data_IF_213187738752
#
_entry.id   IF_213187738752
#
_cell.length_a   1.000
_cell.length_b   1.000
_cell.length_c   1.000
_cell.angle_alpha   90.00
_cell.angle_beta   90.00
_cell.angle_gamma   90.00
#
_symmetry.space_group_name_H-M   'P 1'
#
loop_
_entity.id
_entity.type
_entity.pdbx_description
1 polymer ?
#
# COMPACT_ATOMS: atom_id res chain seq x y z
N UNK A 1 8.63 -12.47 33.66
CA UNK A 1 8.37 -11.19 32.14
C UNK A 1 7.81 -11.49 31.34
N UNK A 2 6.91 -12.81 30.91
CA UNK A 2 5.79 -12.21 30.95
C UNK A 2 4.43 -13.12 31.53
N UNK A 3 3.78 -12.42 32.41
CA UNK A 3 2.78 -12.86 33.22
C UNK A 3 1.46 -13.77 33.06
N UNK A 4 2.51 -15.03 32.04
CA UNK A 4 1.25 -15.93 31.14
C UNK A 4 0.12 -16.42 31.78
N UNK A 5 0.04 -16.73 33.23
CA UNK A 5 -0.89 -16.99 33.81
C UNK A 5 -1.71 -16.47 35.16
N UNK A 6 -1.37 -15.17 34.48
CA UNK A 6 -1.68 -13.57 35.30
C UNK A 6 -2.95 -13.02 34.08
N UNK A 7 -2.53 -13.32 32.99
CA UNK A 7 -2.85 -12.99 31.66
C UNK A 7 -4.19 -14.12 30.92
N UNK A 8 -4.01 -14.92 31.46
CA UNK A 8 -4.69 -15.90 30.65
C UNK A 8 -4.98 -16.46 29.84
N UNK A 9 -3.21 -16.38 29.53
CA UNK A 9 -3.04 -17.35 28.35
C UNK A 9 -1.81 -18.35 28.09
N UNK A 10 -1.66 -18.79 26.86
CA UNK A 10 -0.74 -19.93 26.75
C UNK A 10 0.07 -19.70 25.37
N UNK A 11 1.42 -19.98 25.78
CA UNK A 11 2.34 -19.97 24.60
C UNK A 11 2.02 -19.99 23.45
N UNK A 12 0.89 -20.87 23.06
CA UNK A 12 0.60 -21.40 21.06
C UNK A 12 -0.34 -20.13 21.33
N UNK A 13 -1.38 -20.11 22.26
CA UNK A 13 -2.28 -18.06 22.08
C UNK A 13 -1.17 -17.39 21.68
N UNK A 14 -0.20 -17.60 22.72
CA UNK A 14 0.25 -16.17 22.22
C UNK A 14 1.46 -16.28 20.92
N UNK A 15 1.52 -17.14 20.48
CA UNK A 15 2.83 -17.36 18.79
C UNK A 15 1.58 -17.52 17.59
N UNK A 16 0.30 -17.92 17.71
CA UNK A 16 -0.36 -17.87 16.67
C UNK A 16 -1.24 -16.16 16.60
N UNK A 17 -0.85 -15.70 18.04
CA UNK A 17 -1.75 -14.25 17.87
C UNK A 17 -0.98 -13.35 17.31
N UNK A 18 0.27 -13.22 17.37
CA UNK A 18 1.58 -12.47 16.76
C UNK A 18 1.72 -13.33 15.62
N UNK A 19 1.90 -14.35 15.13
CA UNK A 19 1.60 -14.27 13.54
C UNK A 19 0.84 -13.70 12.33
N UNK A 20 -0.86 -13.95 13.45
CA UNK A 20 -1.55 -13.23 12.96
C UNK A 20 -1.73 -12.02 12.96
N UNK A 21 -1.28 -11.45 13.71
CA UNK A 21 -0.71 -10.08 13.58
C UNK A 21 0.38 -9.47 12.81
N UNK A 22 1.37 -10.30 12.83
CA UNK A 22 2.48 -9.95 11.91
C UNK A 22 2.01 -9.95 10.20
N UNK A 23 1.12 -11.35 10.08
CA UNK A 23 0.28 -11.33 8.59
C UNK A 23 -0.69 -10.21 8.32
N UNK A 24 -1.18 -10.14 8.97
CA UNK A 24 -2.22 -8.52 9.04
C UNK A 24 -1.70 -7.28 8.91
N UNK A 25 -0.27 -7.02 9.28
CA UNK A 25 0.35 -5.89 8.91
C UNK A 25 1.50 -5.81 8.20
N UNK A 26 1.68 -7.30 7.59
CA UNK A 26 3.06 -7.93 6.75
C UNK A 26 2.80 -6.93 4.98
N UNK A 27 1.23 -6.54 4.72
CA UNK A 27 0.83 -5.68 3.33
C UNK A 27 1.87 -4.32 3.64
N UNK A 28 1.81 -3.85 4.73
CA UNK A 28 2.63 -2.40 5.10
C UNK A 28 3.90 -2.47 4.23
N UNK A 29 4.51 -3.55 4.17
CA UNK A 29 5.89 -4.03 3.51
C UNK A 29 5.79 -3.45 2.32
N UNK A 30 4.78 -3.77 1.69
CA UNK A 30 5.01 -3.27 0.00
C UNK A 30 4.14 -2.53 -0.18
N UNK A 31 3.12 -1.56 0.17
CA UNK A 31 2.18 -0.65 -0.13
C UNK A 31 2.76 0.55 0.84
N UNK A 32 3.71 0.46 1.67
CA UNK A 32 4.32 1.65 2.07
C UNK A 32 5.55 2.21 1.33
N UNK A 33 6.28 0.95 0.87
CA UNK A 33 7.53 1.56 -0.47
C UNK A 33 6.83 2.15 -1.52
N UNK A 34 5.42 1.48 -2.48
CA UNK A 34 4.89 1.30 -3.28
C UNK A 34 4.11 3.21 -3.65
N UNK A 35 3.78 3.68 -2.51
CA UNK A 35 3.42 4.99 -2.07
C UNK A 35 4.44 5.94 -2.22
N UNK A 36 5.34 5.50 -1.45
CA UNK A 36 6.83 6.48 -1.09
C UNK A 36 7.80 6.79 -2.63
N UNK A 37 7.75 5.11 -3.24
CA UNK A 37 8.26 5.39 -4.99
C UNK A 37 7.63 6.54 -5.49
N UNK A 38 6.62 6.59 -5.46
CA UNK A 38 5.63 7.87 -6.29
C UNK A 38 5.68 9.02 -6.11
N UNK A 39 6.47 9.44 -5.12
CA UNK A 39 7.44 10.94 -4.44
C UNK A 39 8.36 10.75 -4.86
N UNK A 40 9.22 9.91 -5.16
CA UNK A 40 10.76 9.76 -5.74
C UNK A 40 11.56 9.05 -4.72
N UNK A 41 11.03 8.10 -3.96
CA UNK A 41 12.11 7.86 -3.06
C UNK A 41 12.33 6.50 -3.56
N UNK A 42 13.77 5.99 -3.54
CA UNK A 42 13.75 4.57 -3.43
C UNK A 42 13.39 3.46 -3.31
N UNK A 43 12.18 2.72 -3.85
CA UNK A 43 11.86 0.92 -3.33
C UNK A 43 12.81 0.83 -2.62
N UNK A 44 13.83 -0.06 -2.75
CA UNK A 44 14.90 -0.91 -1.83
C UNK A 44 14.87 0.37 -0.47
N UNK A 45 15.20 1.31 -0.98
CA UNK A 45 15.93 2.06 0.64
C UNK A 45 14.40 2.03 1.46
N UNK A 46 13.32 2.58 0.63
CA UNK A 46 12.01 2.67 1.75
C UNK A 46 11.36 1.53 2.39
N UNK A 47 11.78 0.07 1.37
CA UNK A 47 11.33 -1.10 2.27
C UNK A 47 11.92 -1.39 3.26
N UNK A 48 13.42 -1.41 2.88
CA UNK A 48 14.30 -1.68 4.40
C UNK A 48 14.31 -0.55 5.58
N UNK A 49 14.01 0.34 5.62
CA UNK A 49 14.10 1.58 6.09
C UNK A 49 12.36 1.03 6.75
N UNK A 50 11.52 1.16 6.23
CA UNK A 50 10.31 0.62 7.17
C UNK A 50 10.02 -0.65 8.03
N UNK A 51 10.69 -1.41 7.23
CA UNK A 51 11.01 -3.25 7.94
C UNK A 51 11.95 -2.53 9.58
N UNK A 52 12.91 -1.76 9.52
CA UNK A 52 13.46 -1.82 10.45
C UNK A 52 12.75 -0.58 11.29
N UNK A 53 12.39 0.42 10.87
CA UNK A 53 11.28 1.36 11.80
C UNK A 53 10.28 0.50 12.47
N UNK A 54 9.47 -0.19 11.84
CA UNK A 54 8.57 -0.99 12.24
C UNK A 54 9.00 -2.18 13.69
N UNK A 55 9.91 -2.40 13.01
CA UNK A 55 10.85 -3.58 14.19
C UNK A 55 11.07 -3.33 15.34
N UNK A 56 11.77 -1.73 15.31
CA UNK A 56 12.78 -1.36 16.45
C UNK A 56 11.06 -1.09 16.88
N UNK A 57 10.06 -0.06 16.74
CA UNK A 57 9.24 0.19 17.18
C UNK A 57 8.50 -0.38 17.49
N UNK A 58 7.88 -1.11 17.67
CA UNK A 58 7.30 -2.47 17.92
C UNK A 58 7.92 -3.21 19.28
N UNK A 59 9.73 -3.30 18.97
CA UNK A 59 10.27 -4.11 20.06
C UNK A 59 9.95 -3.18 21.55
N UNK A 60 10.43 -1.56 20.79
CA UNK A 60 10.59 -0.70 21.82
C UNK A 60 9.20 -1.12 22.73
N UNK A 61 7.80 -0.79 21.80
CA UNK A 61 6.47 -0.98 22.99
C UNK A 61 6.65 -2.32 23.59
N UNK A 62 6.92 -3.19 23.09
CA UNK A 62 7.05 -4.82 23.78
C UNK A 62 7.88 -4.63 25.08
N UNK A 63 9.08 -4.04 24.60
CA UNK A 63 9.71 -4.48 25.97
C UNK A 63 9.88 -3.61 26.71
N UNK A 64 9.94 -2.34 26.53
CA UNK A 64 10.17 -1.04 27.44
C UNK A 64 9.22 -0.42 28.35
N UNK A 65 7.99 -0.42 27.00
CA UNK A 65 6.81 0.34 27.08
C UNK A 65 5.69 -1.15 27.91
N UNK A 66 5.75 -2.46 27.71
CA UNK A 66 4.95 -3.45 28.02
C UNK A 66 3.93 -3.37 27.55
N UNK A 67 3.31 -3.09 26.43
CA UNK A 67 2.64 -2.13 26.04
C UNK A 67 2.13 -3.31 24.53
N UNK A 68 0.76 -3.82 24.49
CA UNK A 68 0.92 -5.06 23.47
C UNK A 68 0.07 -4.26 22.24
N UNK A 69 1.20 -2.93 21.64
CA UNK A 69 0.88 -2.60 20.46
C UNK A 69 1.92 -3.26 19.52
N UNK A 70 1.29 -3.56 18.35
CA UNK A 70 2.20 -3.62 17.02
C UNK A 70 2.31 -2.03 16.33
N UNK A 71 3.41 -1.83 15.91
CA UNK A 71 3.96 -0.29 15.26
C UNK A 71 3.68 -0.63 14.44
N UNK A 72 2.67 0.26 13.62
CA UNK A 72 3.84 0.73 11.82
C UNK A 72 3.45 2.09 11.24
N UNK A 73 3.99 2.44 9.62
CA UNK A 73 4.27 3.66 9.72
C UNK A 73 2.50 3.69 8.96
N UNK A 74 2.45 5.31 9.52
CA UNK A 74 1.01 5.48 9.41
C UNK A 74 0.54 5.69 8.14
N UNK A 75 -0.50 4.63 7.14
CA UNK A 75 -0.69 5.03 5.96
C UNK A 75 -1.27 6.12 5.51
N UNK A 76 -2.29 6.65 6.31
CA UNK A 76 -2.59 8.36 5.68
C UNK A 76 -1.79 9.05 6.18
N UNK A 77 -0.83 9.89 6.52
CA UNK A 77 0.21 10.34 6.93
C UNK A 77 1.39 10.16 5.37
N UNK A 78 1.53 8.53 5.19
CA UNK A 78 2.59 8.58 4.07
C UNK A 78 2.14 8.52 2.81
N UNK A 79 0.52 8.91 2.64
CA UNK A 79 -0.56 9.14 1.56
C UNK A 79 -0.59 10.63 1.15
N UNK A 80 -0.43 11.75 2.18
CA UNK A 80 -0.51 12.55 2.62
C UNK A 80 0.81 13.36 1.97
N UNK A 81 1.69 12.95 2.61
CA UNK A 81 3.35 13.16 2.04
C UNK A 81 3.57 13.06 0.90
N UNK A 82 3.07 11.86 0.16
CA UNK A 82 3.55 12.43 -1.30
C UNK A 82 2.63 12.62 -2.17
N UNK A 83 1.36 12.49 -1.89
CA UNK A 83 0.74 13.08 -3.44
C UNK A 83 -0.13 14.64 -2.66
N UNK A 84 0.49 15.20 -1.28
CA UNK A 84 -0.26 16.91 -0.86
C UNK A 84 1.01 17.29 -1.15
N UNK A 85 1.62 17.18 -0.24
CA UNK A 85 2.83 17.78 -0.20
C UNK A 85 4.07 17.29 -0.96
N UNK A 86 4.78 16.55 -2.05
CA UNK A 86 5.41 16.58 -2.51
C UNK A 86 4.95 16.57 -3.96
N UNK A 87 3.70 15.80 -4.25
CA UNK A 87 2.93 16.09 -5.97
C UNK A 87 2.46 17.49 -5.79
N UNK A 88 1.63 18.04 -4.84
CA UNK A 88 1.03 19.07 -4.78
C UNK A 88 1.81 20.02 -5.11
N UNK A 89 2.57 20.45 -4.54
CA UNK A 89 3.85 21.70 -4.94
C UNK A 89 4.73 21.88 -6.09
N UNK A 90 4.68 22.15 -7.06
CA UNK A 90 6.05 22.42 -8.20
C UNK A 90 7.78 22.75 -7.46
N UNK A 91 8.25 22.00 -7.10
CA UNK A 91 9.62 21.81 -6.78
C UNK A 91 10.55 21.31 -5.21
N UNK A 92 9.17 20.60 -4.44
CA UNK A 92 9.65 20.04 -3.32
C UNK A 92 10.58 18.65 -3.46
N UNK A 93 11.25 18.71 -3.30
CA UNK A 93 11.84 17.53 -3.50
C UNK A 93 11.81 16.30 -1.90
N UNK A 94 11.50 14.79 -2.56
CA UNK A 94 11.25 13.82 -1.09
C UNK A 94 12.14 14.12 0.26
N UNK A 95 13.64 14.84 -0.43
CA UNK A 95 14.72 14.82 0.44
C UNK A 95 13.93 15.94 1.66
N UNK A 96 14.01 17.34 1.46
CA UNK A 96 13.21 18.81 1.73
C UNK A 96 12.08 17.67 2.82
N UNK A 97 10.99 17.07 2.22
CA UNK A 97 9.89 17.04 2.84
C UNK A 97 10.33 15.98 3.95
N UNK A 98 11.37 15.17 3.63
CA UNK A 98 11.55 14.02 4.99
C UNK A 98 12.76 15.31 6.17
N UNK A 99 13.18 16.03 5.79
CA UNK A 99 14.02 16.70 6.22
C UNK A 99 12.56 17.69 7.41
N UNK A 100 11.50 18.21 6.74
CA UNK A 100 10.71 18.83 7.21
C UNK A 100 10.07 18.00 8.49
N UNK A 101 10.00 16.22 8.05
CA UNK A 101 9.05 15.57 8.89
C UNK A 101 10.26 14.94 9.87
N UNK A 102 11.51 15.35 9.88
CA UNK A 102 12.23 15.00 10.84
C UNK A 102 12.54 15.73 11.79
N UNK A 103 12.41 17.45 11.62
CA UNK A 103 11.92 18.17 12.60
C UNK A 103 10.90 18.05 13.13
N UNK A 104 9.76 17.71 12.89
CA UNK A 104 8.89 17.87 13.11
C UNK A 104 8.22 16.63 14.30
N UNK A 105 9.55 15.69 14.19
CA UNK A 105 9.45 14.07 14.98
C UNK A 105 10.33 14.84 16.02
N UNK A 106 11.13 15.41 16.10
CA UNK A 106 11.89 16.32 17.02
C UNK A 106 11.17 17.23 17.89
N UNK A 107 10.70 17.78 17.43
CA UNK A 107 9.55 18.72 18.01
C UNK A 107 8.77 17.74 18.62
N UNK A 108 7.98 16.81 18.07
CA UNK A 108 6.90 15.67 18.43
C UNK A 108 7.49 15.15 19.60
N UNK A 109 9.11 14.77 19.84
CA UNK A 109 10.03 14.02 20.70
C UNK A 109 9.29 15.27 21.86
N UNK A 110 10.02 16.51 21.82
CA UNK A 110 10.02 17.37 22.77
C UNK A 110 8.70 17.77 23.53
N UNK A 111 7.72 18.06 22.52
CA UNK A 111 6.52 17.71 23.39
C UNK A 111 6.35 16.92 23.94
N UNK A 112 6.24 15.72 23.45
CA UNK A 112 5.71 14.21 24.24
C UNK A 112 6.01 14.20 25.82
N UNK A 113 7.75 14.88 26.12
CA UNK A 113 8.14 15.22 27.46
C UNK A 113 7.75 15.95 28.47
N UNK A 114 6.59 17.14 27.26
CA UNK A 114 5.96 17.91 28.61
C UNK A 114 4.36 17.55 28.66
N UNK A 115 4.15 18.15 29.03
CA UNK A 115 2.32 17.93 29.81
C UNK A 115 1.18 18.63 28.82
N UNK A 116 2.32 19.23 27.65
CA UNK A 116 1.19 19.79 26.75
C UNK A 116 0.96 19.02 25.67
N UNK A 117 1.36 17.81 25.71
CA UNK A 117 0.11 16.71 24.86
C UNK A 117 -0.76 16.44 25.67
N UNK A 118 -1.40 16.25 26.72
CA UNK A 118 -2.33 15.86 27.39
C UNK A 118 -3.29 17.06 27.58
N UNK A 119 -2.83 18.01 27.49
CA UNK A 119 -3.93 19.45 27.65
C UNK A 119 -4.25 19.60 26.22
N UNK A 120 -3.64 19.35 24.82
CA UNK A 120 -3.64 19.26 24.17
C UNK A 120 -5.23 18.35 23.27
N UNK A 121 -4.78 17.02 23.80
CA UNK A 121 -6.24 16.43 23.73
C UNK A 121 -7.31 16.58 24.10
N UNK A 122 -6.79 17.01 25.61
CA UNK A 122 -8.38 17.95 26.46
C UNK A 122 -9.16 18.95 25.44
N UNK A 123 -8.60 19.56 24.77
CA UNK A 123 -8.90 20.68 24.04
C UNK A 123 -9.60 20.31 22.92
N UNK A 124 -9.37 19.57 22.48
CA UNK A 124 -9.95 19.04 21.42
C UNK A 124 -11.02 18.27 21.32
N UNK A 125 -12.88 18.84 20.86
CA UNK A 125 -13.92 18.74 21.37
C UNK A 125 -13.99 16.77 20.53
N UNK A 126 -15.36 16.21 20.92
CA UNK A 126 -15.19 14.93 20.82
C UNK A 126 -15.76 15.07 19.84
N UNK A 127 -16.28 15.99 19.08
CA UNK A 127 -17.03 15.68 17.18
C UNK A 127 -15.30 16.00 16.51
N UNK A 128 -14.67 17.11 16.66
CA UNK A 128 -13.46 17.13 16.01
C UNK A 128 -12.49 15.88 15.65
N UNK A 129 -12.18 15.51 17.11
CA UNK A 129 -11.61 13.75 16.73
C UNK A 129 -12.84 12.57 15.85
N UNK A 130 -13.57 12.50 15.63
CA UNK A 130 -14.77 11.96 15.32
C UNK A 130 -14.47 12.12 13.59
N UNK A 131 -14.50 13.54 13.62
CA UNK A 131 -14.63 13.87 12.02
C UNK A 131 -12.79 14.10 11.60
N UNK A 132 -11.78 13.65 12.48
CA UNK A 132 -10.54 13.83 11.99
C UNK A 132 -10.31 12.24 11.55
N UNK A 133 -10.87 11.19 12.73
CA UNK A 133 -11.11 9.90 12.07
C UNK A 133 -11.83 9.28 10.81
N UNK A 134 -13.51 9.89 10.52
CA UNK A 134 -13.61 9.91 9.10
C UNK A 134 -13.07 10.37 8.37
N UNK A 135 -12.36 11.75 8.13
CA UNK A 135 -11.55 12.26 7.23
C UNK A 135 -10.79 11.24 6.45
N UNK A 136 -9.40 10.94 7.46
CA UNK A 136 -8.21 10.19 7.18
C UNK A 136 -8.88 9.22 6.95
N UNK A 137 -10.49 8.36 7.12
CA UNK A 137 -11.01 6.99 6.81
C UNK A 137 -11.00 7.23 5.31
N UNK A 138 -12.04 8.39 4.87
CA UNK A 138 -12.48 8.72 3.51
C UNK A 138 -10.99 9.15 2.88
N UNK A 139 -10.34 9.48 3.07
CA UNK A 139 -8.92 9.79 2.65
C UNK A 139 -8.20 8.38 1.80
N UNK A 140 -8.15 7.62 3.42
CA UNK A 140 -7.15 6.55 2.28
C UNK A 140 -8.00 5.30 1.56
N UNK A 141 -9.49 5.53 1.67
CA UNK A 141 -10.22 4.72 0.94
C UNK A 141 -10.42 5.36 -0.51
N UNK A 142 -10.16 7.31 -0.61
CA UNK A 142 -10.17 7.77 -1.99
C UNK A 142 -8.60 6.96 -2.88
N UNK A 143 -7.57 7.24 -1.81
CA UNK A 143 -6.25 6.85 -2.33
C UNK A 143 -6.74 5.29 -3.08
N UNK A 144 -7.45 4.54 -2.00
CA UNK A 144 -7.48 2.94 -2.58
C UNK A 144 -8.26 2.75 -3.71
N UNK A 145 -9.27 3.95 -4.44
CA UNK A 145 -10.17 3.44 -5.13
C UNK A 145 -8.68 4.28 -6.67
N UNK A 146 -8.33 5.16 -6.14
CA UNK A 146 -7.30 5.39 -7.21
C UNK A 146 -6.22 4.69 -7.62
N UNK A 147 -5.50 3.83 -6.86
CA UNK A 147 -5.02 2.95 -6.70
C UNK A 147 -5.08 1.71 -7.72
N UNK A 148 -6.30 1.29 -7.51
CA UNK A 148 -7.45 0.48 -8.08
C UNK A 148 -7.83 0.57 -9.79
N UNK A 149 -7.56 2.03 -10.08
CA UNK A 149 -8.34 2.33 -11.63
C UNK A 149 -9.67 2.61 -11.56
N UNK A 150 -10.51 2.21 -9.66
CA UNK A 150 -11.97 2.70 -10.43
C UNK A 150 -12.19 3.63 -10.28
N UNK A 151 -11.13 4.96 -9.65
CA UNK A 151 -11.24 6.72 -9.77
C UNK A 151 -10.20 6.84 -10.74
N UNK A 152 -10.67 7.82 -11.76
CA UNK A 152 -9.04 8.56 -12.85
C UNK A 152 -9.32 9.99 -12.55
N UNK A 153 -8.65 10.44 -13.18
CA UNK A 153 -8.78 11.89 -12.65
C UNK A 153 -9.13 12.28 -13.78
N UNK A 154 -9.98 13.38 -13.71
CA UNK A 154 -10.91 13.95 -15.33
C UNK A 154 -10.74 15.93 -15.10
N UNK A 155 -10.16 16.10 -16.03
CA UNK A 155 -9.92 17.60 -16.10
C UNK A 155 -11.05 18.47 -15.91
N UNK A 156 -12.45 17.94 -15.83
CA UNK A 156 -13.17 18.85 -15.37
C UNK A 156 -13.95 18.98 -14.25
N UNK A 157 -13.49 17.15 -13.43
CA UNK A 157 -14.48 17.16 -12.60
C UNK A 157 -13.31 16.69 -11.21
N UNK A 158 -12.27 17.06 -12.02
CA UNK A 158 -11.59 16.19 -10.38
C UNK A 158 -11.68 14.38 -10.32
N UNK A 159 -12.36 14.25 -10.60
CA UNK A 159 -13.17 12.35 -10.37
C UNK A 159 -13.83 12.05 -11.42
N UNK A 160 -13.43 11.17 -12.42
CA UNK A 160 -14.25 10.44 -13.01
C UNK A 160 -14.40 8.58 -12.63
N UNK A 161 -14.91 8.09 -13.39
CA UNK A 161 -15.02 6.42 -12.97
C UNK A 161 -13.78 6.22 -14.19
N UNK A 162 -13.23 5.37 -13.94
CA UNK A 162 -12.16 4.30 -14.69
C UNK A 162 -12.45 3.50 -15.53
N UNK A 163 -11.91 3.00 -16.31
CA UNK A 163 -12.37 2.17 -17.49
C UNK A 163 -12.54 0.29 -16.55
N UNK A 164 -14.37 0.54 -16.17
CA UNK A 164 -14.61 -0.61 -15.26
C UNK A 164 -14.58 -2.03 -16.26
N UNK A 165 -14.30 -2.43 -17.44
CA UNK A 165 -14.03 -3.56 -18.11
C UNK A 165 -12.58 -3.74 -18.28
N UNK A 166 -11.67 -2.69 -17.92
CA UNK A 166 -10.28 -2.94 -17.71
C UNK A 166 -10.14 -4.35 -16.27
N UNK A 167 -9.47 -5.36 -16.76
CA UNK A 167 -9.36 -6.37 -15.54
C UNK A 167 -8.55 -6.29 -14.53
N UNK A 168 -7.56 -5.11 -14.31
CA UNK A 168 -7.24 -4.66 -13.39
C UNK A 168 -8.75 -4.49 -12.24
N UNK A 169 -9.30 -3.76 -12.54
CA UNK A 169 -10.43 -2.86 -11.79
C UNK A 169 -11.47 -3.92 -11.38
N UNK A 170 -11.79 -4.65 -12.77
CA UNK A 170 -12.70 -6.11 -12.10
C UNK A 170 -12.10 -6.90 -11.03
N UNK A 171 -10.66 -7.35 -11.00
CA UNK A 171 -10.09 -7.88 -10.14
C UNK A 171 -10.11 -7.32 -8.56
N UNK A 172 -9.59 -6.01 -8.83
CA UNK A 172 -9.85 -4.80 -7.64
C UNK A 172 -11.35 -4.57 -6.69
N UNK A 173 -12.10 -5.38 -7.69
CA UNK A 173 -13.88 -4.64 -7.71
C UNK A 173 -14.14 -6.08 -6.54
N UNK A 174 -14.02 -7.17 -7.40
CA UNK A 174 -13.93 -8.24 -6.71
C UNK A 174 -13.22 -8.87 -5.51
N UNK A 175 -12.42 -8.63 -5.35
CA UNK A 175 -11.17 -8.70 -4.00
C UNK A 175 -11.86 -7.88 -3.31
N UNK A 176 -12.40 -6.13 -3.20
CA UNK A 176 -12.72 -5.65 -2.03
C UNK A 176 -14.38 -5.91 -1.85
N UNK A 177 -15.13 -6.59 -2.70
CA UNK A 177 -16.43 -6.88 -2.42
C UNK A 177 -15.95 -8.59 -1.28
N UNK A 178 -15.25 -9.63 -2.11
CA UNK A 178 -14.76 -10.83 -0.73
C UNK A 178 -14.51 -10.46 0.46
N UNK A 179 -13.81 -9.37 0.37
CA UNK A 179 -12.40 -8.64 1.93
C UNK A 179 -14.21 -8.18 2.76
N UNK A 180 -14.85 -7.29 2.22
CA UNK A 180 -15.88 -6.58 2.53
C UNK A 180 -17.10 -8.21 3.12
N UNK A 181 -17.34 -8.92 2.61
CA UNK A 181 -18.11 -10.38 3.14
C UNK A 181 -16.96 -10.86 3.83
N UNK A 182 -15.96 -10.69 3.87
CA UNK A 182 -15.09 -11.91 5.12
C UNK A 182 -15.67 -10.99 6.09
N UNK A 183 -15.60 -9.64 6.23
CA UNK A 183 -14.86 -8.57 7.37
C UNK A 183 -16.51 -8.86 7.68
N UNK A 184 -17.68 -8.56 6.99
CA UNK A 184 -19.05 -8.48 7.48
C UNK A 184 -19.30 -10.05 7.89
N UNK A 185 -18.70 -11.09 8.06
CA UNK A 185 -19.01 -12.68 8.64
C UNK A 185 -18.45 -12.51 9.84
N UNK A 186 -17.60 -11.39 10.20
CA UNK A 186 -16.59 -11.57 11.49
C UNK A 186 -15.69 -12.38 11.57
N UNK A 187 -15.39 -12.97 10.69
CA UNK A 187 -14.10 -14.26 10.05
C UNK A 187 -12.40 -13.41 10.59
N UNK A 188 -11.94 -14.43 11.44
CA UNK A 188 -10.64 -13.72 11.95
C UNK A 188 -9.22 -13.69 10.88
N UNK A 189 -8.74 -12.45 10.83
CA UNK A 189 -8.06 -12.79 9.30
C UNK A 189 -8.60 -12.10 8.08
N UNK A 190 -9.83 -11.80 7.72
CA UNK A 190 -10.67 -11.87 6.88
C UNK A 190 -10.04 -10.62 5.86
N UNK A 191 -9.39 -9.68 6.56
CA UNK A 191 -8.19 -8.55 4.81
C UNK A 191 -7.00 -10.02 4.91
N UNK A 192 -6.85 -10.56 5.59
CA UNK A 192 -5.21 -11.47 5.40
C UNK A 192 -5.96 -12.64 4.36
N UNK A 193 -7.18 -13.28 4.18
CA UNK A 193 -8.15 -13.99 3.30
C UNK A 193 -8.31 -13.42 1.54
N UNK A 194 -8.78 -12.21 2.19
CA UNK A 194 -9.11 -11.68 1.09
C UNK A 194 -7.89 -11.30 -0.06
N UNK A 195 -6.61 -10.84 0.81
CA UNK A 195 -5.84 -10.23 -0.13
C UNK A 195 -5.19 -11.69 -0.50
N UNK A 196 -5.32 -12.88 -0.31
CA UNK A 196 -4.62 -14.10 -0.52
C UNK A 196 -5.60 -14.89 -1.57
N UNK A 197 -6.99 -14.92 -1.57
CA UNK A 197 -8.17 -15.12 -2.55
C UNK A 197 -7.28 -14.11 -3.65
N UNK A 198 -7.87 -12.75 -3.50
CA UNK A 198 -7.46 -11.90 -4.79
C UNK A 198 -5.91 -11.95 -5.36
N UNK A 199 -4.99 -12.77 -4.46
CA UNK A 199 -3.65 -12.92 -5.19
C UNK A 199 -3.68 -14.08 -6.08
N UNK A 200 -4.25 -15.46 -5.82
CA UNK A 200 -4.54 -15.98 -6.20
C UNK A 200 -5.62 -16.06 -7.61
N UNK A 201 -6.50 -15.33 -7.24
CA UNK A 201 -7.02 -14.77 -8.68
C UNK A 201 -6.16 -13.91 -9.23
N UNK A 202 -5.41 -13.70 -9.38
CA UNK A 202 -4.40 -12.77 -10.00
C UNK A 202 -3.22 -13.85 -10.84
N UNK A 203 -3.00 -14.88 -10.01
CA UNK A 203 -2.06 -15.88 -10.58
C UNK A 203 -2.40 -16.90 -11.25
N UNK A 204 -3.95 -17.62 -11.10
CA UNK A 204 -4.90 -18.08 -12.29
C UNK A 204 -5.19 -17.36 -13.51
N UNK A 205 -4.93 -15.99 -13.09
CA UNK A 205 -5.47 -14.97 -14.40
C UNK A 205 -3.67 -14.66 -15.69
N UNK A 206 -3.20 -15.06 -14.37
CA UNK A 206 -1.57 -14.80 -15.65
C UNK A 206 -1.18 -15.54 -15.93
N UNK A 207 -0.96 -16.51 -15.42
CA UNK A 207 -0.58 -18.02 -15.90
C UNK A 207 -2.04 -18.43 -17.09
N UNK A 208 -2.84 -18.40 -17.38
CA UNK A 208 -4.11 -18.36 -18.26
C UNK A 208 -3.67 -17.39 -19.51
N UNK A 209 -3.22 -16.18 -19.29
CA UNK A 209 -2.76 -15.65 -20.24
C UNK A 209 -1.67 -15.72 -20.78
N UNK A 210 -0.27 -16.16 -19.82
CA UNK A 210 1.17 -16.27 -20.35
C UNK A 210 0.65 -18.19 -20.80
N UNK A 211 -0.22 -18.56 -20.96
CA UNK A 211 -0.34 -19.72 -21.69
C UNK A 211 -0.81 -19.65 -23.58
N UNK A 212 -1.84 -18.69 -23.27
CA UNK A 212 -2.53 -17.83 -24.60
C UNK A 212 -1.25 -17.43 -24.95
N UNK A 213 -0.76 -16.89 -24.34
CA UNK A 213 0.50 -15.99 -25.23
C UNK A 213 1.88 -16.85 -25.59
N UNK A 214 1.77 -18.00 -24.81
CA UNK A 214 3.21 -19.01 -25.87
C UNK A 214 2.42 -19.80 -26.90
N UNK A 215 0.94 -19.86 -26.68
CA UNK A 215 0.31 -20.29 -28.08
C UNK A 215 0.07 -19.44 -29.51
N UNK A 216 -0.18 -18.23 -28.79
CA UNK A 216 0.50 -16.99 -30.32
C UNK A 216 1.49 -17.14 -30.79
N UNK A 217 1.69 -17.25 -31.81
CA UNK A 217 2.85 -17.18 -32.60
C UNK A 217 3.06 -15.20 -32.70
N UNK A 218 3.82 -15.48 -32.87
CA UNK A 218 4.58 -13.54 -33.21
C UNK A 218 4.09 -13.49 -34.53
N UNK A 219 2.85 -12.10 -34.48
CA UNK A 219 2.67 -11.51 -35.85
C UNK A 219 3.72 -11.01 -36.38
N UNK A 220 4.43 -11.29 -37.36
CA UNK A 220 5.56 -10.96 -38.10
C UNK A 220 4.36 -9.58 -38.44
N UNK A 221 4.94 -8.23 -38.16
CA UNK A 221 4.38 -7.11 -38.98
C UNK A 221 4.65 -6.44 -40.16
N UNK A 222 3.77 -6.08 -41.30
CA UNK A 222 4.56 -6.12 -42.14
C UNK A 222 4.76 -4.77 -41.89
N UNK A 223 6.17 -4.39 -42.44
CA UNK A 223 6.77 -2.79 -42.18
C UNK A 223 7.47 -2.45 -43.41
N UNK A 224 7.14 -1.41 -43.93
CA UNK A 224 7.17 -1.01 -45.37
C UNK A 224 8.34 0.04 -45.14
N UNK A 225 10.06 -0.42 -45.74
CA UNK A 225 10.85 0.64 -45.33
C UNK A 225 11.87 0.71 -46.64
N UNK A 226 11.67 2.04 -47.36
CA UNK A 226 12.80 2.40 -48.56
C UNK A 226 12.20 1.44 -49.75
N UNK A 227 10.91 1.11 -49.93
CA UNK A 227 10.54 0.60 -50.89
C UNK A 227 11.00 -1.31 -51.07
N UNK A 228 11.58 -1.71 -50.12
CA UNK A 228 12.18 -2.95 -50.14
C UNK A 228 11.26 -3.79 -49.14
N UNK A 229 10.50 -5.58 -49.49
CA UNK A 229 10.13 -5.80 -48.36
C UNK A 229 10.75 -6.89 -48.04
N UNK A 230 10.67 -6.21 -46.48
CA UNK A 230 11.71 -7.26 -46.11
C UNK A 230 10.97 -7.76 -44.64
N UNK A 231 10.98 -9.21 -44.40
CA UNK A 231 10.28 -9.92 -43.58
C UNK A 231 11.32 -9.65 -41.83
N UNK A 232 11.07 -8.71 -41.53
CA UNK A 232 11.58 -8.71 -39.97
C UNK A 232 10.38 -9.83 -39.11
N UNK A 233 11.08 -10.96 -38.39
CA UNK A 233 10.51 -11.69 -37.12
C UNK A 233 11.41 -11.40 -36.51
N UNK A 234 11.32 -10.83 -34.84
CA UNK A 234 12.28 -10.42 -33.74
C UNK A 234 12.53 -12.07 -33.45
N UNK A 235 13.86 -12.37 -33.36
CA UNK A 235 14.39 -13.63 -32.42
C UNK A 235 14.81 -12.80 -30.86
N UNK A 236 13.57 -13.31 -30.35
CA UNK A 236 13.67 -12.72 -29.05
C UNK A 236 14.56 -13.83 -28.18
N UNK A 237 15.80 -13.41 -27.72
CA UNK A 237 16.92 -13.83 -26.72
C UNK A 237 16.01 -13.35 -25.62
N UNK A 238 15.74 -14.24 -24.36
CA UNK A 238 15.12 -14.47 -23.00
C UNK A 238 16.02 -13.66 -22.21
N UNK A 239 15.73 -12.83 -21.73
CA UNK A 239 16.74 -12.12 -20.54
C UNK A 239 15.37 -11.76 -19.29
N UNK A 240 14.87 -12.20 -18.54
CA UNK A 240 13.98 -11.23 -17.86
C UNK A 240 13.84 -10.04 -17.05
N UNK A 241 13.28 -9.48 -17.78
CA UNK A 241 12.45 -8.56 -16.81
C UNK A 241 11.39 -7.67 -17.36
N UNK A 242 10.29 -8.57 -16.37
CA UNK A 242 8.67 -8.61 -16.52
C UNK A 242 8.86 -6.94 -16.65
N UNK A 243 8.14 -5.58 -17.39
CA UNK A 243 8.22 -4.72 -17.07
C UNK A 243 6.37 -4.53 -16.97
N UNK A 244 6.01 -4.33 -15.39
CA UNK A 244 5.27 -3.70 -15.24
C UNK A 244 5.19 -2.39 -15.50
N UNK A 245 4.05 -1.43 -15.95
CA UNK A 245 3.47 -0.70 -17.32
C UNK A 245 4.24 -0.80 -17.99
N UNK A 246 3.14 -0.59 -18.98
CA UNK A 246 3.25 -0.71 -20.42
C UNK A 246 1.74 0.26 -20.61
N UNK A 247 1.94 1.71 -20.91
CA UNK A 247 0.23 2.45 -21.00
C UNK A 247 0.12 1.98 -22.20
N UNK A 248 -1.00 2.02 -22.22
CA UNK A 248 -2.11 2.64 -23.56
C UNK A 248 -1.79 2.14 -25.11
N UNK A 249 -2.73 1.09 -25.46
CA UNK A 249 -2.08 1.39 -26.66
C UNK A 249 -3.71 1.98 -27.40
N UNK A 250 -3.69 2.41 -27.89
CA UNK A 250 -5.44 3.33 -28.59
C UNK A 250 -4.57 2.43 -30.20
#
# INVERSE_FOLDING_TARGET
MFDLKANGTSVKTEVVAGTTTFFTMAYIMVVNPLILSQAGVPFEQSFTATIIAAVIGTLLMGLVARYPIAVAPGMGLNAYFTYSVVQGHAGIGYIEAFSAVFIAGLLFLLLSMTTLRRRLIEMIPANLKHAITVGIGLFIAFIGLRMSGIVTAHPDNLVALGDLHQPSVILAMVGLVITLILLARNIKGALFIGMIITGIMLILRTCCISAAALYRPPRCRKGYWYGIRLRRCPMSLRTGYMPLYSPSCS
#
